data_IF_055846406221
#
_entry.id   IF_055846406221
#
_cell.length_a   1.000
_cell.length_b   1.000
_cell.length_c   1.000
_cell.angle_alpha   90.00
_cell.angle_beta   90.00
_cell.angle_gamma   90.00
#
_symmetry.space_group_name_H-M   'P 1'
#
loop_
_entity.id
_entity.type
_entity.pdbx_description
1 polymer ?
#
# COMPACT_ATOMS: atom_id res chain seq x y z
N UNK A 1 -3.60 48.99 -24.81
CA UNK A 1 -4.81 48.73 -23.96
C UNK A 1 -5.08 46.98 -23.90
N UNK A 2 -4.54 46.08 -22.79
CA UNK A 2 -4.67 44.67 -22.43
C UNK A 2 -4.17 43.81 -23.64
N UNK A 3 -2.67 43.57 -22.74
CA UNK A 3 -1.84 42.35 -22.94
C UNK A 3 -2.93 41.49 -22.45
N UNK A 4 -3.74 40.34 -22.84
CA UNK A 4 -3.81 38.65 -22.27
C UNK A 4 -2.61 37.77 -22.19
N UNK A 5 -2.60 38.12 -20.81
CA UNK A 5 -1.81 36.59 -20.39
C UNK A 5 -2.24 35.17 -20.67
N UNK A 6 -1.79 34.45 -21.71
CA UNK A 6 -2.05 32.96 -21.43
C UNK A 6 -1.68 32.17 -20.52
N UNK A 7 -1.85 31.67 -19.71
CA UNK A 7 -1.63 30.80 -18.42
C UNK A 7 -1.67 29.28 -19.09
N UNK A 8 -0.84 28.30 -19.27
CA UNK A 8 -0.57 26.91 -19.05
C UNK A 8 -0.43 26.44 -17.60
N UNK A 9 -1.32 25.85 -17.25
CA UNK A 9 -1.32 24.85 -15.84
C UNK A 9 -2.56 24.03 -15.89
N UNK A 10 -1.98 22.99 -17.01
CA UNK A 10 -2.92 21.29 -16.54
C UNK A 10 -2.00 20.69 -16.07
N UNK A 11 -1.54 19.22 -15.27
CA UNK A 11 -0.85 18.35 -15.10
C UNK A 11 -1.25 17.06 -16.56
N UNK A 12 -0.70 16.86 -17.49
CA UNK A 12 -0.70 16.24 -18.23
C UNK A 12 0.02 16.17 -19.55
N UNK A 13 1.42 16.12 -19.02
CA UNK A 13 2.84 16.52 -20.38
C UNK A 13 3.75 15.30 -20.30
N UNK A 14 3.77 14.98 -18.65
CA UNK A 14 5.35 14.02 -18.72
C UNK A 14 5.36 12.63 -19.62
N UNK A 15 3.95 11.61 -20.05
CA UNK A 15 3.71 11.12 -20.82
C UNK A 15 4.47 10.73 -22.06
N UNK A 16 4.13 11.69 -22.76
CA UNK A 16 4.47 11.67 -24.63
C UNK A 16 5.87 11.60 -24.84
N UNK A 17 6.43 12.08 -24.03
CA UNK A 17 7.96 12.26 -24.22
C UNK A 17 9.05 10.88 -23.67
N UNK A 18 8.45 10.32 -22.85
CA UNK A 18 9.16 9.07 -22.03
C UNK A 18 8.56 8.06 -23.09
N UNK A 19 7.20 7.62 -23.47
CA UNK A 19 6.72 6.19 -24.90
C UNK A 19 7.74 6.83 -25.63
N UNK A 20 7.91 8.15 -26.28
CA UNK A 20 8.79 8.34 -28.10
C UNK A 20 9.86 8.02 -28.08
N UNK A 21 10.63 8.36 -26.66
CA UNK A 21 11.92 7.91 -26.47
C UNK A 21 12.15 6.27 -25.92
N UNK A 22 11.40 5.77 -24.76
CA UNK A 22 11.11 4.56 -24.87
C UNK A 22 10.96 3.46 -26.44
N UNK A 23 10.29 4.16 -27.43
CA UNK A 23 10.31 3.57 -29.01
C UNK A 23 11.33 3.69 -29.41
N UNK A 24 12.16 4.82 -29.46
CA UNK A 24 13.47 4.97 -30.11
C UNK A 24 14.58 3.70 -29.88
N UNK A 25 14.53 4.04 -28.18
CA UNK A 25 15.50 3.03 -27.69
C UNK A 25 15.76 1.59 -27.83
N UNK A 26 14.18 1.39 -27.64
CA UNK A 26 13.49 -0.45 -27.95
C UNK A 26 13.95 -0.71 -29.39
N UNK A 27 14.14 0.18 -30.73
CA UNK A 27 14.50 0.20 -31.84
C UNK A 27 15.23 0.10 -32.74
N UNK A 28 16.10 0.57 -31.95
CA UNK A 28 17.64 1.24 -32.55
C UNK A 28 18.65 0.18 -32.37
N UNK A 29 19.79 -0.46 -32.95
CA UNK A 29 20.74 -0.80 -33.15
C UNK A 29 21.61 -0.40 -31.74
N UNK A 30 22.31 -1.98 -31.53
CA UNK A 30 22.66 -1.09 -30.04
C UNK A 30 24.02 0.07 -29.91
N UNK A 31 24.74 0.11 -30.86
CA UNK A 31 25.88 1.20 -31.01
C UNK A 31 24.79 2.83 -30.51
N UNK A 32 23.96 2.85 -31.10
CA UNK A 32 23.01 4.18 -31.08
C UNK A 32 22.02 4.12 -29.77
N UNK A 33 22.18 2.79 -29.33
CA UNK A 33 21.05 2.44 -27.75
C UNK A 33 21.65 3.41 -26.90
N UNK A 34 22.76 3.75 -26.60
CA UNK A 34 23.52 4.00 -25.68
C UNK A 34 23.82 5.75 -25.43
N UNK A 35 23.35 6.18 -26.47
CA UNK A 35 23.29 7.32 -26.60
C UNK A 35 21.78 7.82 -26.13
N UNK A 36 21.04 7.12 -26.33
CA UNK A 36 19.76 6.88 -25.75
C UNK A 36 19.46 7.03 -24.18
N UNK A 37 20.59 6.28 -23.23
CA UNK A 37 20.28 6.00 -22.21
C UNK A 37 21.63 5.69 -21.49
N UNK A 38 22.41 6.59 -21.09
CA UNK A 38 24.19 6.42 -20.79
C UNK A 38 23.79 5.94 -19.37
N UNK A 39 23.16 6.70 -18.89
CA UNK A 39 22.71 6.52 -17.26
C UNK A 39 22.44 4.67 -17.24
N UNK A 40 21.29 4.06 -17.63
CA UNK A 40 20.58 2.75 -17.56
C UNK A 40 21.71 1.90 -17.98
N UNK A 41 22.75 2.04 -19.09
CA UNK A 41 23.24 1.19 -19.70
C UNK A 41 24.76 1.26 -18.59
N UNK A 42 25.11 2.22 -18.09
CA UNK A 42 26.10 2.26 -16.49
C UNK A 42 25.82 1.36 -15.38
N UNK A 43 24.27 1.86 -15.20
CA UNK A 43 23.80 0.91 -14.21
C UNK A 43 23.69 -0.33 -14.69
N UNK A 44 23.25 -1.16 -15.34
CA UNK A 44 22.83 -2.58 -15.64
C UNK A 44 23.84 -3.40 -16.30
N UNK A 45 24.52 -2.50 -17.67
CA UNK A 45 25.57 -3.35 -17.91
C UNK A 45 25.20 -3.79 -19.72
N UNK A 46 26.19 -3.24 -20.25
CA UNK A 46 25.53 -3.86 -22.08
C UNK A 46 24.86 -5.36 -22.19
N UNK A 47 25.38 -6.44 -21.91
CA UNK A 47 25.12 -7.46 -21.69
C UNK A 47 23.65 -8.03 -21.37
N UNK A 48 23.79 -7.47 -20.01
CA UNK A 48 22.52 -7.92 -19.66
C UNK A 48 21.57 -6.69 -19.88
N UNK A 49 21.49 -5.63 -20.88
CA UNK A 49 20.36 -4.86 -21.30
C UNK A 49 20.03 -5.54 -22.51
N UNK A 50 20.78 -5.87 -23.33
CA UNK A 50 20.88 -6.81 -24.31
C UNK A 50 19.89 -8.23 -23.97
N UNK A 51 20.20 -8.89 -23.29
CA UNK A 51 19.30 -9.68 -22.57
C UNK A 51 17.75 -9.29 -22.31
N UNK A 52 17.89 -7.94 -21.75
CA UNK A 52 16.53 -7.43 -21.09
C UNK A 52 15.55 -7.46 -22.36
N UNK A 53 16.50 -6.82 -23.59
CA UNK A 53 15.81 -6.47 -25.08
C UNK A 53 15.47 -7.40 -25.66
N UNK A 54 16.41 -8.51 -26.16
CA UNK A 54 16.19 -9.93 -26.41
C UNK A 54 14.91 -10.54 -25.42
N UNK A 55 14.53 -10.95 -24.44
CA UNK A 55 13.09 -11.41 -23.49
C UNK A 55 12.13 -10.56 -24.03
N UNK A 56 12.26 -9.34 -24.13
CA UNK A 56 11.58 -8.14 -24.58
C UNK A 56 10.96 -8.27 -26.47
N UNK A 57 11.64 -8.58 -26.99
CA UNK A 57 11.36 -8.87 -28.81
C UNK A 57 10.42 -10.59 -28.87
N UNK A 58 11.23 -11.22 -27.97
CA UNK A 58 10.67 -12.90 -27.34
C UNK A 58 9.14 -12.89 -26.98
N UNK A 59 9.06 -11.99 -26.06
CA UNK A 59 7.60 -11.76 -26.05
C UNK A 59 6.56 -11.06 -26.46
N UNK A 60 6.97 -9.72 -26.71
CA UNK A 60 5.76 -8.84 -27.53
C UNK A 60 6.37 -8.64 -29.55
N UNK A 61 7.28 -9.84 -29.90
CA UNK A 61 7.98 -9.80 -31.27
C UNK A 61 8.02 -8.78 -32.08
N UNK A 62 8.11 -8.45 -33.24
CA UNK A 62 8.29 -6.86 -34.09
C UNK A 62 8.05 -5.64 -33.19
N UNK A 63 8.21 -4.89 -32.45
CA UNK A 63 8.23 -3.45 -31.65
C UNK A 63 7.67 -2.78 -32.76
N UNK A 64 6.15 -2.67 -32.08
CA UNK A 64 5.12 -1.10 -33.50
C UNK A 64 5.17 -0.19 -32.94
N UNK A 65 5.21 -0.06 -31.31
CA UNK A 65 4.79 1.18 -31.18
C UNK A 65 5.34 1.15 -28.89
N UNK A 66 5.52 1.91 -28.71
CA UNK A 66 5.24 2.35 -27.12
C UNK A 66 3.63 3.67 -26.99
N UNK A 67 2.69 2.96 -26.15
CA UNK A 67 1.71 3.96 -25.85
C UNK A 67 1.71 4.26 -24.36
N UNK A 68 1.14 5.64 -23.99
CA UNK A 68 0.96 5.75 -22.20
C UNK A 68 -0.79 5.21 -22.17
N UNK A 69 -0.41 4.95 -20.42
CA UNK A 69 -1.89 3.64 -20.10
C UNK A 69 -1.76 4.22 -18.98
N UNK A 70 -3.10 4.12 -18.26
CA UNK A 70 -3.75 4.30 -16.94
C UNK A 70 -2.63 2.88 -16.04
N UNK A 71 -1.81 1.90 -16.67
CA UNK A 71 -1.31 0.67 -15.84
C UNK A 71 -0.14 0.77 -16.29
N UNK A 72 0.81 2.42 -16.78
CA UNK A 72 2.25 2.50 -17.34
C UNK A 72 2.42 3.03 -18.76
N UNK A 73 3.57 2.55 -19.29
CA UNK A 73 4.05 2.36 -20.54
C UNK A 73 3.56 0.74 -21.49
N UNK A 74 2.81 1.34 -22.22
CA UNK A 74 2.95 -0.67 -23.08
C UNK A 74 3.67 -0.33 -24.32
N UNK A 75 4.63 -1.51 -24.29
CA UNK A 75 5.21 -1.93 -25.27
C UNK A 75 4.88 -2.66 -26.17
N UNK A 76 4.28 -2.06 -27.41
CA UNK A 76 3.37 -3.00 -28.56
C UNK A 76 4.52 -3.94 -29.35
N UNK A 77 4.08 -4.85 -29.84
CA UNK A 77 4.88 -5.84 -30.72
C UNK A 77 3.17 -6.61 -31.46
N UNK A 78 4.33 -7.47 -32.43
CA UNK A 78 3.19 -7.72 -33.35
C UNK A 78 2.51 -9.29 -32.77
N UNK A 79 3.28 -9.88 -31.78
CA UNK A 79 2.98 -11.06 -30.91
C UNK A 79 1.76 -11.05 -29.87
N UNK A 80 2.16 -9.72 -28.65
CA UNK A 80 1.90 -9.10 -27.77
C UNK A 80 2.23 -8.03 -27.13
N UNK A 81 2.02 -7.60 -25.93
CA UNK A 81 2.23 -6.41 -24.94
C UNK A 81 3.05 -6.62 -24.07
N UNK A 82 4.24 -5.44 -23.68
CA UNK A 82 4.61 -6.01 -22.06
C UNK A 82 4.21 -4.14 -21.61
N UNK A 83 4.64 -4.24 -20.29
CA UNK A 83 4.83 -3.20 -19.41
C UNK A 83 5.89 -2.80 -19.31
N UNK A 84 5.88 -1.06 -18.82
CA UNK A 84 7.38 -0.98 -18.97
C UNK A 84 6.99 0.69 -17.79
N UNK A 85 8.01 0.47 -17.66
CA UNK A 85 8.49 2.64 -16.49
C UNK A 85 9.51 2.77 -17.28
N UNK A 86 9.63 4.13 -17.08
CA UNK A 86 10.91 5.03 -18.34
C UNK A 86 10.81 6.54 -17.83
N UNK A 87 11.93 7.19 -17.76
CA UNK A 87 11.70 8.34 -17.20
C UNK A 87 13.23 9.38 -17.71
N UNK A 88 12.57 10.14 -18.30
CA UNK A 88 13.58 11.49 -19.17
C UNK A 88 13.85 12.81 -18.08
N UNK A 89 15.15 12.91 -17.75
CA UNK A 89 14.88 14.16 -17.34
C UNK A 89 15.04 15.74 -18.03
N UNK A 90 15.43 15.46 -19.08
CA UNK A 90 15.99 16.05 -20.70
C UNK A 90 15.39 16.35 -21.54
N UNK A 91 14.06 14.92 -21.46
CA UNK A 91 13.51 14.43 -22.78
C UNK A 91 14.13 14.18 -23.90
N UNK A 92 15.33 13.76 -24.03
CA UNK A 92 16.16 13.22 -24.86
C UNK A 92 16.63 11.96 -24.96
N UNK A 93 17.55 11.62 -23.03
CA UNK A 93 17.36 10.54 -23.32
C UNK A 93 16.85 9.86 -21.49
N UNK A 94 16.89 8.54 -22.06
CA UNK A 94 16.69 7.66 -20.87
C UNK A 94 17.01 7.82 -19.48
N UNK A 95 16.56 7.91 -18.27
CA UNK A 95 17.55 8.10 -16.80
C UNK A 95 17.01 6.88 -16.18
N UNK A 96 15.81 6.21 -16.68
CA UNK A 96 15.22 4.93 -15.76
C UNK A 96 14.52 4.03 -17.03
N UNK A 97 14.72 3.06 -16.56
CA UNK A 97 13.96 2.18 -17.44
C UNK A 97 13.99 1.09 -16.60
N UNK A 98 12.10 0.35 -16.66
CA UNK A 98 11.92 -0.96 -16.14
C UNK A 98 10.98 -1.36 -17.12
N UNK A 99 11.28 -2.62 -17.63
CA UNK A 99 10.51 -3.63 -18.63
C UNK A 99 9.73 -4.63 -17.47
N UNK A 100 8.62 -5.09 -17.81
CA UNK A 100 8.13 -5.99 -16.65
C UNK A 100 7.78 -7.54 -17.50
N UNK A 101 8.47 -8.81 -16.43
CA UNK A 101 9.16 -9.82 -16.99
C UNK A 101 7.62 -10.35 -17.74
N UNK A 102 6.76 -9.81 -17.86
CA UNK A 102 5.72 -10.66 -18.47
C UNK A 102 4.69 -10.02 -19.13
N UNK A 103 3.79 -11.05 -19.98
CA UNK A 103 3.05 -10.28 -21.18
C UNK A 103 2.08 -9.58 -20.45
N UNK A 104 1.71 -8.03 -20.94
CA UNK A 104 0.52 -7.58 -20.74
C UNK A 104 -0.87 -7.69 -21.13
N UNK A 105 -1.86 -7.96 -20.36
CA UNK A 105 -3.27 -7.90 -20.85
C UNK A 105 -3.87 -6.61 -20.19
N UNK A 106 -4.24 -5.94 -20.80
CA UNK A 106 -4.99 -4.56 -20.49
C UNK A 106 -6.49 -5.34 -20.00
N UNK A 107 -6.91 -4.70 -19.27
CA UNK A 107 -8.50 -5.08 -18.43
C UNK A 107 -9.67 -5.00 -19.45
N UNK A 108 -10.12 -5.99 -19.38
CA UNK A 108 -11.25 -5.36 -20.42
C UNK A 108 -12.27 -4.78 -20.30
N UNK A 109 -12.73 -4.46 -18.75
CA UNK A 109 -13.85 -3.78 -18.20
C UNK A 109 -13.20 -3.31 -17.03
N UNK A 110 -12.58 -1.53 -17.08
CA UNK A 110 -11.66 -0.94 -15.76
C UNK A 110 -13.16 -0.30 -14.52
N UNK A 111 -13.04 -1.75 -13.76
CA UNK A 111 -13.84 -0.89 -12.42
C UNK A 111 -13.04 -0.13 -11.48
N UNK A 112 -13.50 0.95 -11.39
CA UNK A 112 -12.75 2.06 -10.64
C UNK A 112 -12.22 1.31 -8.62
N UNK A 113 -11.27 0.97 -8.10
CA UNK A 113 -11.44 0.39 -7.18
C UNK A 113 -12.18 1.27 -5.52
N UNK A 114 -12.34 2.34 -6.12
CA UNK A 114 -13.97 3.08 -5.32
C UNK A 114 -14.67 2.56 -5.50
N UNK A 115 -14.96 1.95 -7.09
CA UNK A 115 -16.65 1.46 -7.01
C UNK A 115 -16.84 0.16 -7.02
N UNK A 116 -15.84 -0.48 -6.94
CA UNK A 116 -15.74 -1.81 -6.35
C UNK A 116 -16.04 -1.98 -4.65
N UNK A 117 -14.73 -0.87 -4.27
CA UNK A 117 -15.12 -1.09 -2.76
C UNK A 117 -16.61 -0.46 -2.25
N UNK A 118 -16.98 0.63 -2.71
CA UNK A 118 -18.49 1.10 -2.86
C UNK A 118 -19.14 -0.41 -2.39
N UNK A 119 -19.13 -0.85 -3.71
CA UNK A 119 -20.39 -2.38 -3.68
C UNK A 119 -20.44 -3.20 -2.68
N UNK A 120 -19.05 -3.56 -2.50
CA UNK A 120 -18.91 -4.57 -1.39
C UNK A 120 -19.04 -3.70 0.10
N UNK A 121 -18.95 -2.29 0.73
CA UNK A 121 -19.71 -1.87 1.09
C UNK A 121 -20.62 -1.74 1.65
N UNK A 122 -22.10 -1.53 0.19
CA UNK A 122 -22.86 -1.53 0.69
C UNK A 122 -24.05 -2.98 1.17
N UNK A 123 -23.12 -4.02 0.19
CA UNK A 123 -23.90 -5.48 0.77
C UNK A 123 -23.90 -5.74 2.16
N UNK A 124 -22.06 -5.40 2.31
CA UNK A 124 -21.34 -5.60 3.68
C UNK A 124 -22.81 -5.31 5.02
N UNK A 125 -22.92 -3.61 4.61
CA UNK A 125 -23.83 -2.79 5.37
C UNK A 125 -25.19 -3.27 5.46
N UNK A 126 -25.76 -3.63 4.07
CA UNK A 126 -26.82 -4.36 4.20
C UNK A 126 -27.12 -5.65 5.10
N UNK A 127 -26.14 -6.60 4.59
CA UNK A 127 -26.15 -7.77 5.56
C UNK A 127 -26.00 -7.56 7.12
N UNK A 128 -25.19 -6.75 7.14
CA UNK A 128 -24.68 -6.17 9.10
C UNK A 128 -26.03 -5.32 9.53
N UNK A 129 -26.99 -4.86 8.53
CA UNK A 129 -28.43 -4.05 9.23
C UNK A 129 -29.47 -4.88 9.28
N UNK A 130 -29.34 -6.10 8.11
CA UNK A 130 -30.54 -7.21 7.95
C UNK A 130 -29.63 -7.89 9.56
N UNK A 131 -28.96 -8.62 9.68
CA UNK A 131 -28.60 -9.20 11.28
C UNK A 131 -28.59 -8.22 12.69
N UNK A 132 -28.87 -7.16 12.37
CA UNK A 132 -28.98 -5.57 13.45
C UNK A 132 -30.32 -6.53 13.85
N UNK A 133 -30.99 -6.23 12.72
CA UNK A 133 -32.40 -6.63 12.51
C UNK A 133 -33.52 -7.65 13.46
N UNK A 134 -32.37 -8.64 13.05
CA UNK A 134 -32.69 -10.01 13.33
C UNK A 134 -32.86 -10.27 14.72
N UNK A 135 -31.55 -9.28 15.49
CA UNK A 135 -31.37 -9.36 17.15
C UNK A 135 -32.90 -8.78 17.60
N UNK A 136 -33.51 -7.64 17.09
CA UNK A 136 -34.76 -7.07 17.54
C UNK A 136 -36.03 -8.43 17.35
N UNK A 137 -36.12 -9.27 16.44
CA UNK A 137 -36.90 -10.08 16.44
C UNK A 137 -37.05 -11.79 16.86
N UNK A 138 -35.42 -11.63 17.37
CA UNK A 138 -34.81 -13.21 18.06
C UNK A 138 -36.26 -13.74 18.83
N UNK A 139 -36.81 -15.11 18.41
CA UNK A 139 -38.08 -15.35 19.12
C UNK A 139 -37.36 -16.01 20.81
N UNK A 140 -36.31 -16.44 21.24
CA UNK A 140 -35.88 -17.09 22.64
C UNK A 140 -34.60 -16.11 22.77
N UNK A 141 -33.94 -15.97 24.23
CA UNK A 141 -33.21 -15.97 24.50
C UNK A 141 -31.84 -16.45 24.05
N UNK A 142 -31.59 -17.80 23.47
CA UNK A 142 -30.91 -18.63 23.05
C UNK A 142 -30.40 -17.99 21.35
N UNK A 143 -31.52 -17.64 20.70
CA UNK A 143 -31.67 -16.99 19.43
C UNK A 143 -30.94 -15.61 19.34
N UNK A 144 -31.70 -15.19 20.15
CA UNK A 144 -30.62 -13.13 20.49
C UNK A 144 -29.28 -13.67 20.89
N UNK A 145 -28.85 -14.41 21.55
CA UNK A 145 -27.54 -14.63 22.21
C UNK A 145 -26.43 -15.25 20.41
N UNK A 146 -27.28 -16.20 19.68
CA UNK A 146 -26.57 -16.37 18.80
C UNK A 146 -26.54 -15.32 17.46
N UNK A 147 -27.84 -14.98 17.13
CA UNK A 147 -27.51 -13.30 16.25
C UNK A 147 -26.92 -12.49 16.48
N UNK A 148 -27.07 -12.35 18.24
CA UNK A 148 -25.79 -10.87 18.26
C UNK A 148 -24.20 -11.58 18.58
N UNK A 149 -23.76 -13.13 18.48
CA UNK A 149 -22.95 -13.28 18.18
C UNK A 149 -22.20 -13.55 16.29
N UNK A 150 -22.99 -13.62 15.91
CA UNK A 150 -23.39 -13.29 14.55
C UNK A 150 -22.96 -11.83 13.95
N UNK A 151 -23.78 -10.66 15.00
CA UNK A 151 -23.52 -9.58 14.37
C UNK A 151 -21.71 -8.99 14.50
N UNK A 152 -21.63 -9.53 15.79
CA UNK A 152 -20.56 -9.37 16.51
C UNK A 152 -18.94 -9.73 15.72
N UNK A 153 -19.41 -10.98 15.26
CA UNK A 153 -18.37 -11.60 14.59
C UNK A 153 -17.91 -10.91 13.17
N UNK A 154 -19.17 -10.21 12.88
CA UNK A 154 -19.27 -9.30 11.92
C UNK A 154 -18.60 -7.75 11.94
N UNK A 155 -18.75 -7.34 13.10
CA UNK A 155 -17.43 -6.03 13.52
C UNK A 155 -16.15 -6.76 13.78
N UNK A 156 -15.66 -7.77 14.43
CA UNK A 156 -14.30 -8.72 14.29
C UNK A 156 -13.92 -8.54 12.94
N UNK A 157 -14.34 -9.03 11.76
CA UNK A 157 -13.79 -8.69 10.25
C UNK A 157 -13.90 -7.60 9.98
N UNK A 158 -14.87 -6.22 10.33
CA UNK A 158 -14.09 -5.40 9.93
C UNK A 158 -13.29 -4.91 11.02
N UNK A 159 -13.29 -4.65 11.90
CA UNK A 159 -12.00 -4.15 12.92
C UNK A 159 -10.63 -4.97 12.71
N UNK A 160 -10.50 -6.21 12.75
CA UNK A 160 -9.89 -7.28 12.60
C UNK A 160 -9.01 -6.88 11.34
N UNK A 161 -9.92 -7.12 10.20
CA UNK A 161 -9.53 -7.56 8.94
C UNK A 161 -9.41 -6.07 7.79
N UNK A 162 -10.23 -5.46 8.02
CA UNK A 162 -10.04 -3.93 7.42
C UNK A 162 -9.17 -3.09 8.69
N UNK A 163 -8.71 -1.76 8.06
CA UNK A 163 -7.99 -0.97 7.93
C UNK A 163 -9.45 0.20 9.00
N UNK A 164 -9.35 0.44 10.12
CA UNK A 164 -11.02 1.05 10.67
C UNK A 164 -10.83 2.70 10.16
N UNK A 165 -9.01 3.15 9.90
CA UNK A 165 -8.11 4.17 10.05
C UNK A 165 -8.54 4.46 8.21
N UNK A 166 -9.17 4.02 7.55
CA UNK A 166 -9.52 4.29 6.46
C UNK A 166 -11.07 4.51 6.40
N UNK A 167 -12.17 4.65 6.69
CA UNK A 167 -13.35 5.25 7.14
C UNK A 167 -13.21 6.51 7.02
N UNK A 168 -13.98 7.15 6.76
CA UNK A 168 -14.31 8.73 6.95
C UNK A 168 -15.61 8.39 8.07
N UNK A 169 -15.57 9.42 8.81
CA UNK A 169 -16.75 9.71 10.12
C UNK A 169 -18.03 9.13 9.76
N UNK A 170 -18.72 9.82 8.66
CA UNK A 170 -19.68 9.39 8.23
C UNK A 170 -20.28 7.99 8.01
N UNK A 171 -19.29 6.88 8.11
CA UNK A 171 -19.39 5.94 7.43
C UNK A 171 -19.43 4.89 9.18
N UNK A 172 -18.30 5.43 9.63
CA UNK A 172 -17.27 4.97 10.58
C UNK A 172 -18.47 4.86 12.04
N UNK A 173 -19.17 5.98 12.16
CA UNK A 173 -20.11 6.68 13.11
C UNK A 173 -21.62 5.52 13.04
N UNK A 174 -22.39 5.55 11.55
CA UNK A 174 -23.58 5.07 11.57
C UNK A 174 -23.08 3.33 12.34
N UNK A 175 -21.78 2.91 11.13
CA UNK A 175 -21.31 1.33 11.76
C UNK A 175 -21.55 1.21 13.44
N UNK A 176 -20.83 2.38 14.06
CA UNK A 176 -20.76 1.98 15.33
C UNK A 176 -21.94 2.24 16.09
N UNK A 177 -23.04 2.82 15.67
CA UNK A 177 -24.25 3.25 16.12
C UNK A 177 -25.03 1.82 15.97
N UNK A 178 -24.87 0.97 14.77
CA UNK A 178 -25.31 -0.34 14.46
C UNK A 178 -24.99 -1.15 15.61
N UNK A 179 -23.91 -1.10 16.08
CA UNK A 179 -23.62 -1.99 17.23
C UNK A 179 -24.31 -1.55 18.57
N UNK A 180 -24.53 -0.73 18.50
CA UNK A 180 -25.54 0.23 19.91
C UNK A 180 -26.62 -0.25 19.55
N UNK A 181 -27.34 -0.46 18.55
CA UNK A 181 -28.58 -0.67 18.25
C UNK A 181 -28.79 -2.29 18.32
N UNK A 182 -27.63 -3.26 17.90
CA UNK A 182 -27.77 -4.40 18.04
C UNK A 182 -27.95 -4.64 19.45
N UNK A 183 -27.16 -4.37 20.28
CA UNK A 183 -26.83 -4.11 22.11
C UNK A 183 -28.15 -4.22 22.61
N UNK A 184 -28.69 -2.62 22.00
CA UNK A 184 -29.70 -2.19 22.60
C UNK A 184 -31.09 -3.26 22.65
N UNK A 185 -31.14 -3.97 21.43
CA UNK A 185 -32.02 -5.11 21.29
C UNK A 185 -32.38 -6.28 22.76
N UNK A 186 -31.29 -6.44 23.78
CA UNK A 186 -30.90 -6.97 24.53
C UNK A 186 -32.21 -6.67 25.66
N UNK A 187 -32.88 -5.52 25.68
CA UNK A 187 -34.10 -4.73 26.55
C UNK A 187 -35.44 -5.70 26.23
N UNK A 188 -35.38 -6.95 25.09
CA UNK A 188 -36.69 -7.39 24.86
C UNK A 188 -36.05 -8.59 25.66
N UNK A 189 -35.13 -9.11 26.32
CA UNK A 189 -34.68 -10.48 26.62
C UNK A 189 -35.68 -10.69 28.19
N UNK A 190 -36.23 -10.20 29.26
CA UNK A 190 -37.18 -9.87 30.37
C UNK A 190 -38.28 -10.79 29.52
N UNK A 191 -38.97 -10.48 28.35
CA UNK A 191 -39.94 -11.08 27.56
C UNK A 191 -39.62 -12.13 26.90
N UNK A 192 -38.50 -12.55 26.70
CA UNK A 192 -38.16 -14.18 26.10
C UNK A 192 -37.94 -15.51 26.76
N UNK A 193 -38.74 -16.07 25.93
CA UNK A 193 -38.30 -17.59 26.54
C UNK A 193 -37.20 -17.67 26.53
N UNK A 194 -36.54 -18.80 27.53
CA UNK A 194 -35.08 -19.38 27.42
C UNK A 194 -34.97 -20.05 26.42
N UNK A 195 -35.65 -20.73 25.56
CA UNK A 195 -35.24 -22.21 24.50
C UNK A 195 -36.57 -21.85 23.59
N UNK A 196 -36.77 -22.17 22.52
CA UNK A 196 -37.43 -21.88 21.64
C UNK A 196 -37.18 -21.79 19.86
N UNK A 197 -36.25 -22.38 19.41
CA UNK A 197 -35.16 -22.20 18.64
C UNK A 197 -34.26 -21.16 18.61
N UNK A 198 -33.28 -21.44 17.69
CA UNK A 198 -31.96 -20.64 17.65
C UNK A 198 -30.56 -21.21 17.89
N UNK A 199 -30.89 -22.62 18.14
CA UNK A 199 -29.46 -23.27 18.87
C UNK A 199 -28.84 -22.94 17.47
N UNK A 200 -29.09 -23.59 16.36
CA UNK A 200 -28.38 -23.23 14.98
C UNK A 200 -27.31 -22.01 14.89
N UNK A 201 -28.30 -21.06 15.34
CA UNK A 201 -27.37 -19.76 14.93
C UNK A 201 -26.38 -19.41 16.01
N UNK A 202 -26.68 -19.85 17.56
CA UNK A 202 -26.13 -19.88 18.67
C UNK A 202 -24.28 -20.60 18.40
N UNK A 203 -24.67 -21.71 17.49
CA UNK A 203 -23.31 -22.71 17.06
C UNK A 203 -22.53 -21.80 16.03
N UNK A 204 -23.41 -21.49 15.06
CA UNK A 204 -22.68 -20.65 14.13
C UNK A 204 -22.09 -19.13 14.64
N UNK A 205 -22.80 -18.87 15.76
CA UNK A 205 -22.29 -17.47 16.26
C UNK A 205 -21.09 -17.57 17.05
N UNK A 206 -20.98 -19.06 17.55
CA UNK A 206 -19.83 -19.52 18.78
C UNK A 206 -18.86 -19.16 18.03
N UNK A 207 -19.06 -20.63 16.75
CA UNK A 207 -18.07 -21.10 15.48
C UNK A 207 -17.35 -19.73 14.94
N UNK A 208 -18.11 -18.84 14.91
CA UNK A 208 -17.67 -17.03 13.78
C UNK A 208 -16.85 -16.60 14.97
N UNK A 209 -17.22 -16.44 15.85
CA UNK A 209 -16.11 -15.87 16.93
C UNK A 209 -15.10 -16.62 17.68
N UNK A 210 -15.37 -17.88 17.85
CA UNK A 210 -14.03 -18.56 17.88
C UNK A 210 -12.71 -18.92 16.34
N UNK A 211 -13.47 -18.87 15.20
CA UNK A 211 -12.68 -18.83 13.99
C UNK A 211 -12.00 -17.12 13.80
N UNK A 212 -12.80 -16.55 13.39
CA UNK A 212 -12.43 -15.21 13.19
C UNK A 212 -11.66 -14.34 14.32
N UNK A 213 -11.81 -14.61 15.80
CA UNK A 213 -11.26 -14.44 17.16
C UNK A 213 -9.54 -15.23 16.99
N UNK A 214 -9.65 -16.14 17.00
CA UNK A 214 -8.65 -17.26 17.29
C UNK A 214 -7.55 -17.04 15.62
N UNK A 215 -8.37 -16.81 14.77
CA UNK A 215 -7.34 -16.08 13.24
C UNK A 215 -6.67 -14.51 13.92
N UNK A 216 -7.47 -13.92 13.94
CA UNK A 216 -7.04 -12.36 14.33
C UNK A 216 -5.90 -12.47 15.54
N UNK A 217 -5.96 -13.24 16.80
CA UNK A 217 -5.35 -12.87 17.65
C UNK A 217 -4.04 -14.08 17.20
N UNK A 218 -4.16 -15.59 16.10
CA UNK A 218 -2.78 -16.12 16.06
C UNK A 218 -2.77 -14.87 14.96
N UNK A 219 -2.38 -14.16 13.82
CA UNK A 219 -2.32 -12.90 13.07
C UNK A 219 -1.32 -11.83 13.64
N UNK A 220 -2.24 -11.50 14.81
CA UNK A 220 -1.54 -10.51 15.53
C UNK A 220 -0.90 -10.22 16.75
N UNK A 221 -0.57 -11.55 16.67
CA UNK A 221 0.50 -12.28 18.02
C UNK A 221 1.90 -13.13 16.84
N UNK A 222 1.69 -12.93 15.75
CA UNK A 222 2.92 -13.57 14.95
C UNK A 222 4.09 -12.99 14.70
N UNK A 223 4.96 -14.12 15.14
CA UNK A 223 6.07 -13.73 15.22
C UNK A 223 6.65 -14.26 14.20
N UNK A 224 7.49 -13.75 12.88
CA UNK A 224 8.34 -14.70 12.12
C UNK A 224 9.39 -15.71 12.46
N UNK A 225 9.64 -15.33 13.80
CA UNK A 225 10.96 -16.79 13.92
C UNK A 225 12.00 -16.44 13.53
N UNK A 226 12.35 -15.43 12.78
CA UNK A 226 13.54 -15.03 12.19
C UNK A 226 14.41 -13.90 13.27
N UNK A 227 14.92 -13.77 13.07
CA UNK A 227 16.64 -12.76 13.84
C UNK A 227 15.29 -11.24 13.77
N UNK A 228 15.52 -11.02 14.96
CA UNK A 228 14.87 -9.71 15.56
C UNK A 228 15.95 -8.84 14.72
N UNK A 229 15.29 -7.29 14.60
CA UNK A 229 16.67 -6.50 13.92
C UNK A 229 16.85 -6.05 15.03
N UNK A 230 18.04 -5.30 15.22
CA UNK A 230 18.72 -4.62 16.02
C UNK A 230 17.48 -3.16 16.27
N UNK A 231 17.40 -2.63 17.45
CA UNK A 231 16.96 -1.62 18.07
C UNK A 231 16.48 -0.67 17.30
N UNK A 232 15.51 -0.24 16.56
CA UNK A 232 15.59 0.95 15.32
C UNK A 232 14.75 2.27 16.32
N UNK A 233 15.45 3.50 15.47
CA UNK A 233 14.13 4.54 16.24
C UNK A 233 13.55 4.45 14.90
N UNK A 234 11.85 4.74 15.93
CA UNK A 234 10.75 5.12 14.90
C UNK A 234 10.95 6.23 13.99
N UNK A 235 10.84 6.23 12.88
CA UNK A 235 11.38 6.98 11.74
C UNK A 235 10.51 8.26 11.54
N UNK A 236 9.23 8.76 12.28
CA UNK A 236 8.45 9.60 12.30
C UNK A 236 7.76 9.74 13.51
N UNK A 237 7.53 11.36 13.37
CA UNK A 237 7.90 12.43 14.79
C UNK A 237 6.75 12.67 15.14
N UNK A 238 6.12 12.94 16.17
CA UNK A 238 5.23 14.16 16.56
C UNK A 238 3.70 13.92 16.20
N UNK A 239 3.40 12.30 16.03
CA UNK A 239 2.26 12.08 15.44
C UNK A 239 1.56 11.08 16.27
N UNK A 240 0.33 10.53 15.59
CA UNK A 240 -0.25 9.51 15.68
C UNK A 240 -0.53 8.54 14.91
N UNK A 241 0.57 7.46 14.61
CA UNK A 241 1.08 6.86 13.48
C UNK A 241 0.13 5.32 13.22
N UNK A 242 -0.42 4.91 12.65
CA UNK A 242 -1.07 3.71 12.40
C UNK A 242 -0.32 3.11 11.45
N UNK A 243 -0.08 1.43 12.09
CA UNK A 243 -0.15 0.61 11.33
C UNK A 243 -0.90 -0.24 10.53
N UNK A 244 -1.02 0.23 9.30
CA UNK A 244 -1.93 0.09 8.04
C UNK A 244 -2.05 -1.93 7.39
N UNK A 245 -0.57 -2.41 7.47
CA UNK A 245 0.11 -2.99 7.06
C UNK A 245 1.00 -3.70 7.93
N UNK A 246 0.97 -5.08 8.68
CA UNK A 246 1.80 -5.85 9.65
C UNK A 246 0.80 -6.70 10.17
N UNK A 247 2.25 -7.38 11.16
CA UNK A 247 1.76 -9.08 11.62
C UNK A 247 1.86 -9.72 10.79
N UNK A 248 0.76 -11.21 11.18
CA UNK A 248 1.02 -12.09 10.20
C UNK A 248 0.39 -12.35 9.18
N UNK A 249 0.56 -13.45 8.28
CA UNK A 249 -0.41 -13.60 7.32
C UNK A 249 -1.84 -13.63 7.43
N UNK A 250 -2.28 -12.96 6.27
CA UNK A 250 -3.88 -12.65 6.26
C UNK A 250 -4.10 -10.78 6.96
N UNK A 251 -3.40 -10.39 7.63
CA UNK A 251 -3.33 -8.89 7.68
C UNK A 251 -2.02 -8.30 7.55
N UNK A 252 -0.84 -9.13 7.14
CA UNK A 252 0.37 -8.08 6.35
C UNK A 252 -0.21 -8.67 4.84
N UNK A 253 -0.07 -7.89 3.64
CA UNK A 253 0.13 -8.15 2.59
C UNK A 253 1.63 -8.60 1.65
N UNK A 254 2.30 -8.01 2.96
CA UNK A 254 4.28 -8.41 2.40
C UNK A 254 4.00 -10.03 2.95
N UNK A 255 3.13 -10.70 3.59
CA UNK A 255 3.76 -11.92 4.14
C UNK A 255 4.34 -13.09 2.74
N UNK A 256 3.84 -13.18 1.96
CA UNK A 256 4.30 -13.83 0.83
C UNK A 256 5.26 -13.75 0.15
N UNK A 257 5.78 -12.37 0.67
CA UNK A 257 7.58 -12.07 -0.34
C UNK A 257 8.06 -12.19 1.23
N UNK A 258 9.13 -13.23 1.17
CA UNK A 258 10.45 -14.05 2.23
C UNK A 258 11.19 -12.65 2.65
N UNK A 259 11.59 -11.83 1.94
CA UNK A 259 12.24 -10.53 1.88
C UNK A 259 11.75 -9.18 2.83
N UNK A 260 10.18 -9.12 2.48
CA UNK A 260 9.55 -7.96 3.19
C UNK A 260 8.24 -8.61 4.11
N UNK A 261 8.36 -9.88 4.53
CA UNK A 261 7.26 -10.47 5.37
C UNK A 261 7.14 -9.62 6.55
N UNK A 262 8.13 -9.12 7.03
CA UNK A 262 8.33 -8.32 8.56
C UNK A 262 7.74 -7.02 8.48
N UNK A 263 7.68 -6.06 6.81
CA UNK A 263 7.46 -5.01 6.72
C UNK A 263 6.06 -4.64 7.22
N UNK A 264 6.36 -3.14 7.74
CA UNK A 264 4.88 -2.48 8.00
C UNK A 264 4.98 -1.20 6.95
N UNK A 265 3.38 -1.23 6.63
CA UNK A 265 2.95 -0.02 6.49
C UNK A 265 2.36 0.99 7.01
N UNK A 266 2.91 2.41 7.41
CA UNK A 266 3.06 3.25 7.96
C UNK A 266 1.94 4.32 7.64
N UNK A 267 0.99 4.77 8.07
CA UNK A 267 -0.13 5.91 8.18
C UNK A 267 -0.29 6.85 9.17
N UNK A 268 -0.47 8.02 9.02
CA UNK A 268 -1.17 8.97 9.89
C UNK A 268 -2.56 9.42 10.54
N UNK A 269 -2.70 9.08 11.55
CA UNK A 269 -4.23 9.26 11.48
C UNK A 269 -4.61 10.82 12.66
N UNK A 270 -5.00 11.24 12.40
CA UNK A 270 -6.04 12.52 13.05
C UNK A 270 -6.93 12.11 14.20
N UNK A 271 -7.78 12.57 14.59
CA UNK A 271 -8.76 12.34 15.87
C UNK A 271 -10.15 11.73 15.03
N UNK A 272 -10.43 10.95 15.71
CA UNK A 272 -11.71 9.80 15.23
C UNK A 272 -10.97 8.46 13.95
N UNK A 273 -9.50 8.45 14.23
CA UNK A 273 -8.81 8.30 13.30
C UNK A 273 -9.06 7.83 11.98
N UNK A 274 -9.32 8.98 11.28
CA UNK A 274 -9.25 9.76 10.12
C UNK A 274 -7.99 9.75 9.57
N UNK A 275 -7.26 9.14 8.22
CA UNK A 275 -6.27 9.45 7.76
C UNK A 275 -6.02 10.59 6.10
N UNK A 276 -7.06 11.08 6.46
CA UNK A 276 -7.17 12.38 5.36
C UNK A 276 -7.47 13.78 5.92
N UNK A 277 -7.43 14.96 5.49
CA UNK A 277 -7.11 16.06 5.79
C UNK A 277 -9.28 16.19 5.29
N UNK A 278 -9.16 17.37 5.72
CA UNK A 278 -10.65 17.86 5.10
C UNK A 278 -11.19 17.78 4.46
N UNK A 279 -11.95 17.53 3.75
CA UNK A 279 -12.19 17.48 2.62
C UNK A 279 -11.75 16.30 1.36
N UNK A 280 -11.58 14.73 2.36
CA UNK A 280 -11.44 13.83 2.02
C UNK A 280 -10.35 13.06 0.91
N UNK A 281 -10.59 11.82 1.02
CA UNK A 281 -8.80 11.77 -0.04
C UNK A 281 -9.15 11.89 -1.51
N UNK A 282 -10.20 12.37 -1.79
CA UNK A 282 -10.06 12.75 -3.48
C UNK A 282 -9.04 14.16 -4.25
N UNK A 283 -9.18 14.68 -3.22
CA UNK A 283 -8.10 15.74 -3.57
C UNK A 283 -6.63 15.84 -3.99
N UNK A 284 -6.46 14.12 -4.36
CA UNK A 284 -4.79 14.13 -4.43
C UNK A 284 -3.90 13.47 -3.03
N UNK A 285 -2.94 13.55 -2.67
CA UNK A 285 -1.85 12.69 -2.36
C UNK A 285 -2.06 13.95 -0.89
N UNK A 286 -1.99 15.11 -0.92
CA UNK A 286 -1.87 16.02 -0.11
C UNK A 286 -2.99 16.09 0.94
N UNK A 287 -4.06 15.66 0.32
CA UNK A 287 -4.93 14.94 1.08
C UNK A 287 -4.79 14.05 2.30
N UNK A 288 -3.85 13.30 2.33
CA UNK A 288 -3.60 11.94 3.28
C UNK A 288 -3.05 12.74 3.85
N UNK A 289 -3.21 12.75 5.28
CA UNK A 289 -2.37 13.42 7.01
C UNK A 289 -0.53 12.79 6.73
N UNK A 290 0.02 11.78 6.31
CA UNK A 290 1.11 11.38 5.99
C UNK A 290 1.82 12.06 4.95
N UNK A 291 1.57 12.40 3.86
CA UNK A 291 2.31 12.75 2.64
C UNK A 291 3.05 14.13 3.14
N UNK A 292 4.07 13.96 3.13
CA UNK A 292 5.00 15.25 3.44
C UNK A 292 5.56 15.60 4.87
N UNK A 293 5.01 13.99 5.24
CA UNK A 293 5.73 14.09 7.11
C UNK A 293 6.89 13.77 6.71
N UNK A 294 7.97 14.21 7.47
CA UNK A 294 9.82 14.09 7.54
C UNK A 294 9.41 12.60 8.01
N UNK A 295 10.91 12.38 6.78
CA UNK A 295 11.19 10.71 7.62
C UNK A 295 12.94 11.03 8.11
N UNK A 296 13.02 10.05 9.07
CA UNK A 296 14.10 10.22 9.37
C UNK A 296 15.03 9.02 9.42
N UNK A 297 15.86 8.82 9.78
CA UNK A 297 16.74 7.78 9.54
C UNK A 297 16.71 7.09 10.67
N UNK A 298 16.30 5.39 10.59
CA UNK A 298 15.64 4.72 12.01
C UNK A 298 16.95 4.43 12.12
N UNK A 299 18.30 4.41 12.11
CA UNK A 299 19.54 3.75 12.16
C UNK A 299 20.56 4.33 12.02
N UNK A 300 21.45 4.02 12.32
CA UNK A 300 22.88 4.32 12.21
C UNK A 300 23.39 3.26 10.81
N UNK A 301 24.33 3.86 9.94
CA UNK A 301 24.68 2.84 8.71
C UNK A 301 25.27 3.53 7.52
N UNK A 302 25.25 2.84 6.25
CA UNK A 302 25.58 3.51 5.47
C UNK A 302 24.14 2.98 4.14
N UNK A 303 24.22 4.34 3.41
CA UNK A 303 23.33 3.99 2.46
C UNK A 303 23.83 2.96 1.20
N UNK A 304 23.30 2.38 1.01
CA UNK A 304 23.59 1.30 0.38
C UNK A 304 22.61 1.85 -1.38
N UNK A 305 21.61 1.95 -1.69
CA UNK A 305 20.71 2.63 -2.44
C UNK A 305 19.82 3.34 -2.52
N UNK A 306 19.62 4.39 -2.78
CA UNK A 306 18.95 5.53 -3.19
C UNK A 306 18.14 6.23 -3.99
N UNK A 307 17.02 6.43 -4.48
CA UNK A 307 15.99 6.93 -5.37
C UNK A 307 15.40 8.15 -5.38
N UNK A 308 15.15 9.25 -5.85
CA UNK A 308 14.34 10.45 -5.37
C UNK A 308 13.71 11.34 -6.65
N UNK A 309 13.81 10.59 -7.61
CA UNK A 309 12.92 10.98 -8.70
C UNK A 309 11.58 10.04 -9.76
N UNK A 310 11.29 8.95 -8.86
CA UNK A 310 10.20 8.53 -9.25
C UNK A 310 8.96 9.97 -9.05
N UNK A 311 7.74 9.84 -9.92
CA UNK A 311 6.81 10.32 -9.93
C UNK A 311 6.19 9.69 -8.78
N UNK A 312 4.95 10.12 -7.60
CA UNK A 312 4.07 9.75 -7.11
C UNK A 312 3.09 9.28 -7.76
N UNK A 313 2.30 8.23 -7.36
CA UNK A 313 1.25 7.71 -7.86
C UNK A 313 -0.16 8.61 -7.52
N UNK A 314 -1.16 9.14 -8.55
CA UNK A 314 -1.99 9.50 -7.94
C UNK A 314 -3.09 8.48 -7.22
N UNK A 315 -3.73 8.59 -5.99
CA UNK A 315 -4.22 7.70 -5.01
C UNK A 315 -5.58 7.11 -5.97
N UNK A 316 -5.30 6.00 -5.57
CA UNK A 316 -6.20 4.89 -5.82
C UNK A 316 -6.33 3.94 -7.70
N UNK A 317 -4.85 4.70 -8.21
CA UNK A 317 -4.56 4.47 -9.58
C UNK A 317 -2.90 3.92 -9.39
N UNK A 318 -2.71 2.63 -9.90
CA UNK A 318 -1.47 1.82 -9.91
C UNK A 318 -1.08 1.65 -11.33
N UNK A 319 0.17 2.96 -11.66
CA UNK A 319 0.72 2.94 -12.92
C UNK A 319 2.19 1.78 -12.33
N UNK A 320 2.66 1.21 -13.21
CA UNK A 320 3.53 0.44 -13.24
C UNK A 320 4.89 1.17 -13.12
N UNK A 321 5.34 0.83 -11.87
CA UNK A 321 6.77 1.86 -11.77
C UNK A 321 7.94 0.94 -10.55
N UNK A 322 8.56 0.90 -10.35
CA UNK A 322 10.43 0.36 -9.61
C UNK A 322 9.21 -0.10 -8.43
N UNK A 323 9.05 -1.39 -8.12
CA UNK A 323 8.09 -1.22 -6.48
C UNK A 323 8.39 -0.52 -5.49
N UNK A 324 9.78 -0.24 -4.66
CA UNK A 324 10.32 0.81 -3.80
C UNK A 324 9.83 2.05 -4.31
N UNK A 325 9.55 2.09 -5.39
CA UNK A 325 9.53 3.85 -5.79
C UNK A 325 10.91 4.70 -4.99
N UNK A 326 10.62 5.71 -4.82
CA UNK A 326 11.79 6.75 -4.26
C UNK A 326 12.00 5.89 -2.74
N UNK A 327 13.21 6.14 -2.17
CA UNK A 327 13.55 4.77 -1.20
C UNK A 327 14.93 5.61 -1.30
N UNK A 328 15.33 4.96 0.53
CA UNK A 328 16.68 4.89 0.94
C UNK A 328 16.91 3.50 2.14
N UNK A 329 18.00 2.59 1.34
CA UNK A 329 18.47 1.51 1.81
C UNK A 329 19.60 1.45 2.56
N UNK A 330 19.68 1.40 3.87
CA UNK A 330 20.59 1.72 4.59
C UNK A 330 21.17 0.42 5.46
N UNK A 331 22.55 -0.28 5.01
CA UNK A 331 23.47 -0.91 5.65
C UNK A 331 23.93 -0.73 7.15
N UNK A 332 23.37 -1.64 8.19
CA UNK A 332 23.77 -0.80 9.64
C UNK A 332 24.89 -1.92 10.28
N UNK A 333 26.03 -3.10 8.62
CA UNK A 333 26.11 -3.89 8.91
C UNK A 333 25.99 -5.34 9.44
N UNK A 334 24.49 -5.22 9.86
CA UNK A 334 24.44 -6.74 9.86
C UNK A 334 22.74 -6.93 9.32
N UNK A 335 22.00 -5.87 8.96
CA UNK A 335 20.63 -6.25 8.30
C UNK A 335 20.99 -4.52 7.19
N UNK A 336 19.89 -5.13 6.07
CA UNK A 336 19.36 -3.97 5.58
C UNK A 336 17.61 -3.15 5.72
N UNK A 337 17.59 -2.35 6.23
CA UNK A 337 17.04 -1.65 6.58
C UNK A 337 16.48 -0.62 5.60
N UNK A 338 15.37 -0.87 4.73
CA UNK A 338 14.69 -0.47 3.71
C UNK A 338 13.74 0.49 4.07
N UNK A 339 13.32 1.37 3.70
CA UNK A 339 12.38 3.00 3.35
C UNK A 339 12.06 2.60 2.88
N UNK A 340 10.80 3.15 1.76
CA UNK A 340 10.67 2.79 0.63
C UNK A 340 8.96 4.09 0.58
N UNK A 341 8.57 4.62 -0.87
CA UNK A 341 7.60 5.39 -1.03
C UNK A 341 7.46 6.84 -1.03
N UNK A 342 8.91 7.31 -1.24
CA UNK A 342 9.17 8.54 -0.43
C UNK A 342 8.77 9.38 -1.80
N UNK A 343 8.53 10.63 -1.17
CA UNK A 343 8.10 11.75 -2.24
C UNK A 343 8.98 12.08 -3.12
N UNK A 344 8.82 12.68 -4.40
CA UNK A 344 9.58 13.08 -5.61
C UNK A 344 10.54 14.13 -4.80
N UNK A 345 11.88 14.08 -5.28
CA UNK A 345 12.56 15.27 -5.30
C UNK A 345 13.25 15.77 -3.60
N UNK A 346 12.23 15.24 -2.45
CA UNK A 346 12.73 14.88 -0.99
C UNK A 346 13.87 14.23 -0.82
N UNK A 347 14.23 13.32 -1.28
CA UNK A 347 15.53 11.99 -0.46
C UNK A 347 16.65 13.38 -0.63
N UNK A 348 17.77 13.12 0.25
CA UNK A 348 18.55 14.31 0.77
C UNK A 348 19.63 13.13 0.77
N UNK A 349 19.97 12.42 0.46
CA UNK A 349 21.14 10.85 0.45
C UNK A 349 21.08 10.17 -0.80
N UNK A 350 21.98 9.60 -1.04
CA UNK A 350 22.87 9.04 -1.94
C UNK A 350 23.45 8.11 -1.74
N UNK A 351 23.85 6.79 -2.23
CA UNK A 351 24.14 5.58 -2.42
C UNK A 351 26.29 5.90 -1.88
N UNK A 352 26.26 5.42 -0.86
CA UNK A 352 27.81 5.87 -0.01
C UNK A 352 27.63 6.57 0.77
N UNK A 353 26.65 7.08 1.10
CA UNK A 353 26.71 8.25 2.19
C UNK A 353 26.69 8.08 3.62
N UNK A 354 27.24 7.88 4.73
CA UNK A 354 26.98 7.57 5.89
C UNK A 354 25.40 8.56 6.62
N UNK A 355 24.69 7.65 7.33
CA UNK A 355 23.41 8.26 8.17
C UNK A 355 23.58 7.60 9.82
N UNK A 356 23.10 8.90 10.16
CA UNK A 356 22.66 8.91 11.77
C UNK A 356 21.34 8.58 11.79
N UNK A 357 20.90 7.62 12.99
CA UNK A 357 19.80 7.77 14.07
C UNK A 357 19.20 8.86 13.71
N UNK A 358 18.22 8.93 13.49
CA UNK A 358 17.36 10.97 13.46
C UNK A 358 17.74 11.88 12.79
N UNK A 359 18.57 11.29 11.46
CA UNK A 359 18.87 12.27 10.54
C UNK A 359 17.66 12.32 9.16
N UNK A 360 17.55 13.38 8.59
CA UNK A 360 16.56 13.75 7.75
C UNK A 360 17.10 12.87 6.77
N UNK A 361 15.67 12.01 6.34
CA UNK A 361 16.19 11.54 4.97
C UNK A 361 15.45 11.81 3.87
N UNK A 362 14.06 12.65 4.16
CA UNK A 362 13.01 13.38 2.60
C UNK A 362 12.03 13.05 3.56
N UNK A 363 10.49 13.35 2.39
CA UNK A 363 9.63 12.76 3.00
C UNK A 363 8.68 11.87 2.63
N UNK A 364 7.69 11.31 3.34
CA UNK A 364 6.46 10.56 3.05
C UNK A 364 5.88 10.79 1.80
N UNK A 365 6.04 9.83 0.58
CA UNK A 365 5.42 9.88 -0.23
C UNK A 365 4.22 8.95 -0.91
N UNK A 366 3.96 8.66 -2.34
CA UNK A 366 3.23 7.83 -2.76
C UNK A 366 3.48 7.46 -4.44
N UNK A 367 5.09 7.28 -4.19
CA UNK A 367 5.94 6.78 -5.63
C UNK A 367 5.89 5.27 -5.31
N UNK A 368 6.00 4.47 -6.36
CA UNK A 368 6.28 2.91 -6.80
C UNK A 368 4.53 2.29 -6.48
N UNK A 369 5.24 1.19 -6.05
CA UNK A 369 3.80 -0.02 -6.24
C UNK A 369 2.92 0.32 -4.86
N UNK A 370 2.32 1.81 -4.74
CA UNK A 370 1.33 2.01 -3.97
C UNK A 370 -0.13 2.10 -4.30
N UNK A 371 -1.00 1.94 -3.63
CA UNK A 371 -2.30 2.87 -3.42
C UNK A 371 -2.67 4.09 -3.21
N UNK A 372 -1.65 4.67 -2.35
CA UNK A 372 -1.89 5.51 -1.71
C UNK A 372 -1.06 6.25 -0.71
N UNK A 373 -0.90 7.79 0.10
CA UNK A 373 0.53 7.79 0.62
C UNK A 373 0.53 7.23 1.91
N UNK A 374 1.68 5.85 2.18
CA UNK A 374 2.08 5.45 2.97
C UNK A 374 3.96 5.55 3.43
N UNK A 375 4.26 5.18 4.48
CA UNK A 375 5.61 4.78 4.68
C UNK A 375 5.29 3.35 4.82
N UNK A 376 6.49 2.73 3.77
CA UNK A 376 6.96 1.34 4.10
C UNK A 376 8.29 1.28 4.75
N UNK A 377 8.26 0.50 5.61
CA UNK A 377 9.44 -0.27 6.34
C UNK A 377 9.84 -1.80 6.59
N UNK A 378 10.58 -1.74 6.35
CA UNK A 378 11.45 -3.56 6.91
C UNK A 378 12.71 -3.55 6.80
N UNK A 379 12.91 -4.27 7.48
CA UNK A 379 14.78 -4.68 7.50
C UNK A 379 14.53 -6.22 7.09
N UNK A 380 15.59 -6.81 6.17
CA UNK A 380 16.25 -8.35 5.81
C UNK A 380 17.72 -8.06 6.13
N UNK A 381 17.77 -9.40 6.67
CA UNK A 381 19.28 -10.36 6.45
C UNK A 381 19.14 -11.81 5.30
N UNK A 382 19.92 -11.79 4.40
CA UNK A 382 20.27 -12.97 3.64
C UNK A 382 18.78 -13.32 2.88
N UNK A 383 18.58 -11.61 1.87
CA UNK A 383 17.15 -11.88 1.42
C UNK A 383 15.53 -12.66 2.39
N UNK A 384 16.12 -12.53 3.97
CA UNK A 384 15.09 -12.80 4.78
C UNK A 384 14.65 -11.51 5.52
N UNK A 385 13.12 -10.99 5.48
CA UNK A 385 12.68 -9.90 6.87
C UNK A 385 13.03 -10.84 7.84
N UNK A 386 12.37 -9.32 8.38
CA UNK A 386 13.33 -9.68 10.01
C UNK A 386 11.69 -9.17 10.91
N UNK A 387 11.77 -9.43 12.01
CA UNK A 387 10.49 -9.01 12.58
C UNK A 387 11.33 -7.69 13.23
N UNK A 388 10.58 -6.03 13.12
CA UNK A 388 11.36 -4.93 13.37
C UNK A 388 10.69 -4.39 14.93
N UNK A 389 11.95 -4.01 15.90
CA UNK A 389 11.64 -3.44 16.78
C UNK A 389 12.51 -2.06 16.97
N UNK A 390 11.44 -1.16 17.51
CA UNK A 390 12.03 0.05 18.05
C UNK A 390 12.20 0.50 19.54
N UNK A 391 12.47 1.27 19.75
CA UNK A 391 13.31 1.86 21.16
C UNK A 391 12.18 2.43 21.66
N UNK A 392 11.52 2.21 22.69
CA UNK A 392 10.78 2.77 23.52
C UNK A 392 9.54 1.88 23.17
N UNK A 393 9.47 1.46 21.84
CA UNK A 393 7.48 0.75 21.32
C UNK A 393 7.64 -0.53 21.93
N UNK A 394 7.03 -1.15 23.05
CA UNK A 394 6.81 -2.39 22.96
C UNK A 394 5.86 -3.06 22.77
N UNK A 395 5.86 -4.72 22.37
CA UNK A 395 4.76 -5.27 21.76
C UNK A 395 4.17 -5.46 20.39
N UNK A 396 3.45 -5.99 19.67
CA UNK A 396 3.33 -6.38 19.11
C UNK A 396 3.30 -4.79 17.43
N UNK A 397 3.84 -5.27 16.39
CA UNK A 397 3.61 -4.11 15.63
C UNK A 397 2.66 -4.88 14.55
N UNK A 398 1.11 -5.08 14.48
CA UNK A 398 0.81 -5.51 13.29
C UNK A 398 -0.58 -4.99 13.30
N UNK A 399 -1.26 -4.45 12.15
CA UNK A 399 -2.39 -4.06 11.49
C UNK A 399 -3.15 -3.52 12.86
N UNK A 400 -3.63 -2.40 12.72
CA UNK A 400 -4.63 -1.84 13.82
C UNK A 400 -3.74 -1.14 14.63
N UNK A 401 -2.47 -1.09 15.25
CA UNK A 401 -2.00 -0.89 16.31
C UNK A 401 -1.67 0.75 16.13
N UNK A 402 -1.69 1.76 16.85
CA UNK A 402 -1.39 2.91 16.83
C UNK A 402 0.42 3.31 17.79
N UNK A 403 0.89 3.68 17.18
CA UNK A 403 2.54 4.44 17.66
C UNK A 403 2.17 6.09 17.92
N UNK A 404 2.98 6.19 19.27
CA UNK A 404 2.34 7.70 19.94
C UNK A 404 3.77 8.04 19.99
N UNK A 405 4.94 9.14 18.99
CA UNK A 405 5.98 9.34 19.11
C UNK A 405 6.07 10.93 19.54
#
# INVERSE_FOLDING_TARGET
MREETGNPTGPGRSGRPAADILYRFLTVEGVHRESLAPRVVAAVGRERLDEIMDGTRERVGEITGVRDSPDGLVIEGTKGRALAFATTGDGHVLDGLLIAPGAYRAPRVRISHGARAALAWAVWALLLAARIDACWQAPSRIAWCGRLLIVAAGYLLLEGWRTPARLPWWIRRPVEAGALVGLASACRLPGLPLAGGGEGELVVGVVLIAVFGGFLLRARRHRWGTAVSRPLTFPLQGGNWYVAQGGGPGLNHHAPFPEQRGALDVIQVGPGGARARDGGTRAGNESYLVYGQILHAPCDGTVISAAGHVDDQEPGIIRYQPPYGNHVFIDTGAEVVKLAHLRRGTVTVAAGDPVRAGQVLGEVGNSGNTTEPHLHIHAERDGLGLDLEFTGITGPLCRGRTVRT
#
